data_IF_196340922524
#
_entry.id   IF_196340922524
#
_cell.length_a   1.000
_cell.length_b   1.000
_cell.length_c   1.000
_cell.angle_alpha   90.00
_cell.angle_beta   90.00
_cell.angle_gamma   90.00
#
_symmetry.space_group_name_H-M   'P 1'
#
loop_
_entity.id
_entity.type
_entity.pdbx_description
1 polymer ?
#
# COMPACT_ATOMS: atom_id res chain seq x y z
N UNK A 1 -14.52 -19.20 -0.77
CA UNK A 1 -14.60 -17.39 -0.49
C UNK A 1 -14.20 -16.84 -0.19
N UNK A 2 -14.49 -15.34 -1.10
CA UNK A 2 -14.03 -14.57 -1.80
C UNK A 2 -13.01 -13.09 -1.08
N UNK A 3 -11.60 -13.37 -1.13
CA UNK A 3 -10.75 -12.72 -0.30
C UNK A 3 -10.24 -10.95 -0.80
N UNK A 4 -10.07 -10.06 0.09
CA UNK A 4 -9.30 -9.02 -0.09
C UNK A 4 -7.93 -8.84 0.55
N UNK A 5 -6.84 -8.88 -0.06
CA UNK A 5 -5.43 -8.57 1.54
C UNK A 5 -5.30 -7.41 0.93
N UNK A 6 -5.74 -6.41 1.81
CA UNK A 6 -4.91 -4.78 1.98
C UNK A 6 -3.56 -4.89 2.57
N UNK A 7 -2.19 -3.79 1.75
CA UNK A 7 -0.97 -3.88 2.60
C UNK A 7 -0.78 -2.13 2.24
N UNK A 8 -0.48 -2.20 3.94
CA UNK A 8 -0.73 -0.75 4.17
C UNK A 8 0.86 -0.21 5.10
N UNK A 9 1.33 0.86 5.81
CA UNK A 9 1.83 1.03 6.59
C UNK A 9 2.80 2.00 5.82
N UNK A 10 3.89 2.33 6.53
CA UNK A 10 5.11 2.97 6.42
C UNK A 10 5.45 2.98 5.30
N UNK A 11 6.39 4.41 5.23
CA UNK A 11 7.15 5.05 4.15
C UNK A 11 8.25 3.96 4.01
N UNK A 12 8.79 3.85 2.66
CA UNK A 12 10.17 3.08 3.06
C UNK A 12 10.47 1.43 3.11
N UNK A 13 8.91 0.81 3.94
CA UNK A 13 8.54 -0.53 4.51
C UNK A 13 8.89 -1.63 3.73
N UNK A 14 9.17 -1.30 2.37
CA UNK A 14 9.12 -2.24 1.29
C UNK A 14 7.47 -2.86 0.84
N UNK A 15 6.56 -2.31 1.03
CA UNK A 15 5.41 -2.85 0.79
C UNK A 15 4.38 -3.16 -0.47
N UNK A 16 5.49 -2.22 -1.73
CA UNK A 16 5.23 -3.06 -2.81
C UNK A 16 5.93 -4.75 -3.69
N UNK A 17 7.09 -4.78 -2.62
CA UNK A 17 8.03 -5.98 -3.29
C UNK A 17 7.22 -6.71 -2.21
N UNK A 18 6.43 -6.40 -1.16
CA UNK A 18 5.91 -7.76 -0.54
C UNK A 18 4.69 -7.91 -1.15
N UNK A 19 4.15 -7.33 -1.48
CA UNK A 19 3.15 -6.98 -2.62
C UNK A 19 2.82 -8.31 -3.92
N UNK A 20 4.03 -7.91 -4.59
CA UNK A 20 4.52 -8.65 -5.86
C UNK A 20 5.08 -9.94 -5.06
N UNK A 21 5.20 -10.48 -3.98
CA UNK A 21 6.23 -11.23 -3.18
C UNK A 21 4.90 -12.27 -3.21
N UNK A 22 3.30 -11.55 -2.79
CA UNK A 22 2.11 -12.69 -2.25
C UNK A 22 1.52 -12.49 -3.39
N UNK A 23 1.18 -11.60 -4.46
CA UNK A 23 0.74 -12.10 -6.00
C UNK A 23 0.95 -12.85 -6.53
N UNK A 24 2.14 -13.49 -6.52
CA UNK A 24 2.97 -14.08 -7.38
C UNK A 24 2.83 -15.26 -6.25
N UNK A 25 3.06 -15.68 -4.79
CA UNK A 25 2.60 -17.09 -4.31
C UNK A 25 1.32 -17.57 -4.40
N UNK A 26 0.08 -16.49 -4.34
CA UNK A 26 -1.31 -16.82 -4.55
C UNK A 26 -1.89 -16.93 -5.70
N UNK A 27 -0.79 -16.57 -6.82
CA UNK A 27 -1.62 -16.66 -7.96
C UNK A 27 -2.77 -15.64 -8.72
N UNK A 28 -2.48 -13.98 -7.76
CA UNK A 28 -3.95 -13.16 -7.64
C UNK A 28 -3.48 -12.33 -8.53
N UNK A 29 -4.15 -11.12 -8.91
CA UNK A 29 -4.11 -9.58 -8.87
C UNK A 29 -3.46 -8.68 -8.19
N UNK A 30 -2.43 -7.61 -8.21
CA UNK A 30 -2.18 -6.68 -7.49
C UNK A 30 -2.24 -5.52 -8.07
N UNK A 31 -2.93 -4.54 -7.54
CA UNK A 31 -3.06 -3.26 -7.63
C UNK A 31 -2.06 -2.34 -6.61
N UNK A 32 -1.25 -1.85 -6.94
CA UNK A 32 -0.60 -0.48 -6.09
C UNK A 32 -0.91 0.65 -6.50
N UNK A 33 -1.08 1.53 -5.72
CA UNK A 33 -1.51 3.17 -5.69
C UNK A 33 -0.29 3.56 -6.64
N UNK A 34 0.73 3.89 -6.37
CA UNK A 34 2.22 4.39 -6.65
C UNK A 34 2.29 4.14 -8.38
N UNK A 35 2.30 2.72 -8.67
CA UNK A 35 2.34 2.05 -9.97
C UNK A 35 1.25 3.06 -10.58
N UNK A 36 -0.10 2.83 -10.62
CA UNK A 36 -0.93 3.51 -10.66
C UNK A 36 -1.08 4.96 -11.07
N UNK A 37 -0.20 5.40 -9.81
CA UNK A 37 -0.40 7.46 -10.33
C UNK A 37 0.94 7.53 -10.63
N UNK A 38 2.08 7.11 -11.07
CA UNK A 38 3.09 6.68 -12.18
C UNK A 38 2.03 6.79 -13.98
N UNK A 39 1.26 5.94 -13.86
CA UNK A 39 0.80 5.71 -15.03
C UNK A 39 0.00 6.80 -15.33
N UNK A 40 -0.60 7.71 -14.48
CA UNK A 40 -1.11 8.65 -14.39
C UNK A 40 -0.44 9.77 -14.81
N UNK A 41 0.63 9.84 -13.86
CA UNK A 41 1.54 11.48 -14.19
C UNK A 41 2.45 10.93 -15.17
N UNK A 42 2.55 9.98 -16.02
CA UNK A 42 3.05 9.90 -17.76
C UNK A 42 2.60 10.46 -18.59
N UNK A 43 0.72 9.74 -18.26
CA UNK A 43 0.09 10.25 -19.66
C UNK A 43 -0.36 11.39 -19.53
N UNK A 44 -0.71 12.21 -18.45
CA UNK A 44 -1.74 12.92 -17.59
C UNK A 44 -0.78 14.48 -17.54
N UNK A 45 0.31 14.10 -17.01
CA UNK A 45 1.36 15.45 -16.19
C UNK A 45 1.05 16.01 -15.20
N UNK A 46 1.57 16.70 -14.86
CA UNK A 46 1.23 17.55 -13.36
C UNK A 46 1.98 18.71 -13.49
N UNK A 47 1.71 20.12 -12.66
CA UNK A 47 2.81 21.26 -13.09
C UNK A 47 3.35 21.54 -11.10
N UNK A 48 2.02 20.74 -10.24
CA UNK A 48 2.42 21.07 -8.79
C UNK A 48 1.78 20.08 -7.80
N UNK A 49 2.43 20.40 -6.47
CA UNK A 49 2.03 19.62 -5.57
C UNK A 49 0.20 19.06 -5.52
N UNK A 50 -0.68 20.33 -5.70
CA UNK A 50 -2.07 20.35 -5.83
C UNK A 50 -2.01 19.04 -7.42
N UNK A 51 -2.20 19.31 -8.17
CA UNK A 51 -2.29 18.48 -9.22
C UNK A 51 -1.66 17.20 -9.66
N UNK A 52 -0.46 17.00 -8.71
CA UNK A 52 0.04 15.70 -8.30
C UNK A 52 -1.03 14.91 -6.98
N UNK A 53 -1.43 15.76 -5.85
CA UNK A 53 -2.59 15.02 -5.34
C UNK A 53 -3.98 14.81 -6.13
N UNK A 54 -4.22 15.21 -7.04
CA UNK A 54 -5.37 14.92 -7.89
C UNK A 54 -4.55 13.30 -8.69
N UNK A 55 -3.46 13.52 -9.16
CA UNK A 55 -2.95 12.02 -9.45
C UNK A 55 -3.34 11.20 -8.19
N UNK A 56 -3.01 11.45 -7.39
CA UNK A 56 -3.04 10.06 -5.92
C UNK A 56 -4.59 9.90 -5.58
N UNK A 57 -5.59 10.85 -5.65
CA UNK A 57 -6.77 10.77 -5.54
C UNK A 57 -7.29 9.68 -7.25
N UNK A 58 -7.37 10.25 -8.31
CA UNK A 58 -7.58 9.18 -8.83
C UNK A 58 -7.14 8.10 -8.84
N UNK A 59 -5.90 7.86 -8.78
CA UNK A 59 -5.59 6.38 -8.30
C UNK A 59 -6.00 5.61 -7.41
N UNK A 60 -6.20 6.07 -6.14
CA UNK A 60 -7.26 5.39 -5.19
C UNK A 60 -8.50 4.99 -5.69
N UNK A 61 -9.50 6.02 -6.87
CA UNK A 61 -10.52 5.46 -7.37
C UNK A 61 -10.64 4.42 -8.02
N UNK A 62 -9.43 4.68 -9.19
CA UNK A 62 -9.44 3.72 -9.40
C UNK A 62 -9.01 1.84 -9.36
N UNK A 63 -8.35 2.29 -8.12
CA UNK A 63 -8.14 0.96 -7.45
C UNK A 63 -9.34 0.25 -6.88
N UNK A 64 -10.52 1.23 -6.61
CA UNK A 64 -11.43 0.70 -5.83
C UNK A 64 -12.69 0.30 -6.95
N UNK A 65 -12.11 0.78 -8.52
CA UNK A 65 -13.30 0.74 -9.52
C UNK A 65 -12.45 -0.63 -9.91
N UNK A 66 -11.31 -0.97 -9.81
CA UNK A 66 -10.58 -2.08 -10.79
C UNK A 66 -10.70 -3.26 -9.53
N UNK A 67 -10.90 -2.96 -7.75
CA UNK A 67 -11.79 -3.88 -7.16
C UNK A 67 -13.20 -4.28 -7.16
N UNK A 68 -14.28 -3.64 -7.27
CA UNK A 68 -15.16 -3.74 -8.39
C UNK A 68 -15.46 -4.55 -9.50
N UNK A 69 -14.64 -4.29 -10.27
CA UNK A 69 -14.28 -5.29 -12.17
C UNK A 69 -14.06 -6.90 -11.18
N UNK A 70 -13.09 -6.58 -10.76
CA UNK A 70 -12.97 -8.46 -10.30
C UNK A 70 -13.54 -8.53 -9.14
N UNK A 71 -14.08 -8.16 -8.48
CA UNK A 71 -15.46 -8.94 -7.35
C UNK A 71 -16.36 -9.29 -8.13
N UNK A 72 -16.83 -8.80 -9.57
CA UNK A 72 -17.26 -9.58 -10.39
C UNK A 72 -17.20 -10.89 -10.81
N UNK A 73 -15.88 -10.93 -11.24
CA UNK A 73 -15.29 -12.42 -11.38
C UNK A 73 -14.99 -13.36 -9.87
N UNK A 74 -15.26 -12.67 -8.83
CA UNK A 74 -15.04 -13.86 -7.45
C UNK A 74 -13.43 -14.07 -7.37
N UNK A 75 -12.74 -13.40 -7.81
CA UNK A 75 -11.49 -13.68 -7.61
C UNK A 75 -10.75 -13.38 -6.54
N UNK A 76 -9.72 -13.40 -6.08
CA UNK A 76 -9.42 -12.78 -4.95
C UNK A 76 -8.52 -12.10 -5.46
N UNK A 77 -7.71 -11.08 -4.87
CA UNK A 77 -6.89 -10.42 -5.31
C UNK A 77 -5.66 -8.85 -4.23
N UNK A 78 -4.96 -8.49 -4.28
CA UNK A 78 -4.14 -7.64 -3.38
C UNK A 78 -4.16 -6.09 -3.47
N UNK A 79 -4.40 -5.54 -3.11
CA UNK A 79 -4.37 -3.71 -3.21
C UNK A 79 -3.31 -3.07 -2.24
N UNK A 80 -2.56 -2.54 -2.37
CA UNK A 80 -1.02 -2.10 -2.20
C UNK A 80 -1.12 -0.31 -2.15
N UNK A 81 -1.61 0.22 -0.56
CA UNK A 81 -0.89 1.81 -0.73
C UNK A 81 -0.71 2.47 0.87
N UNK A 82 -0.13 3.42 0.79
CA UNK A 82 -0.40 4.15 1.84
C UNK A 82 -1.61 5.08 2.07
N UNK A 83 -2.78 4.04 2.56
CA UNK A 83 -4.40 4.55 2.89
C UNK A 83 -4.62 5.68 3.75
N UNK A 84 -5.04 6.55 3.19
CA UNK A 84 -5.05 7.59 4.02
C UNK A 84 -6.83 8.19 4.18
N UNK A 85 -7.47 8.71 5.43
CA UNK A 85 -8.84 9.21 5.88
C UNK A 85 -9.58 8.06 5.35
N UNK A 86 -10.84 8.03 5.10
CA UNK A 86 -11.42 6.84 4.75
C UNK A 86 -12.08 6.19 3.49
N UNK A 87 -10.30 6.18 3.23
CA UNK A 87 -10.08 5.44 2.06
C UNK A 87 -10.39 3.63 2.60
N UNK A 88 -9.84 3.19 3.40
CA UNK A 88 -9.64 1.59 3.85
C UNK A 88 -11.33 1.90 4.78
N UNK A 89 -12.30 2.44 4.99
CA UNK A 89 -13.19 2.58 5.32
C UNK A 89 -14.62 1.86 3.81
N UNK A 90 -13.85 2.79 2.89
CA UNK A 90 -15.08 2.59 1.89
C UNK A 90 -14.51 1.39 1.04
N UNK A 91 -13.05 1.15 1.19
CA UNK A 91 -12.57 -0.11 0.49
C UNK A 91 -13.55 -1.48 1.21
N UNK A 92 -13.12 -1.43 2.77
CA UNK A 92 -14.11 -2.47 3.49
C UNK A 92 -15.77 -2.33 3.57
N UNK A 93 -16.13 -1.03 3.05
CA UNK A 93 -17.57 -1.26 2.83
C UNK A 93 -17.86 -1.88 1.15
N UNK A 94 -16.91 -1.74 0.39
CA UNK A 94 -17.11 -2.33 -0.85
C UNK A 94 -17.01 -3.28 -0.79
N UNK A 95 -15.98 -3.93 -0.28
CA UNK A 95 -15.65 -5.60 0.48
C UNK A 95 -16.94 -6.46 0.90
N UNK A 96 -17.91 -5.77 1.75
CA UNK A 96 -18.52 -6.39 2.36
C UNK A 96 -19.83 -6.50 1.78
N UNK A 97 -19.98 -5.29 0.92
CA UNK A 97 -21.42 -5.20 -0.48
C UNK A 97 -21.03 -6.27 -1.20
N UNK A 98 -20.07 -6.64 -1.51
CA UNK A 98 -18.96 -8.08 -2.60
C UNK A 98 -19.12 -8.90 -1.65
N UNK A 99 -19.39 -9.14 -0.68
CA UNK A 99 -19.08 -10.18 -0.31
C UNK A 99 -17.76 -11.10 0.24
N UNK A 100 -17.02 -10.29 0.44
CA UNK A 100 -15.54 -10.32 0.45
C UNK A 100 -15.27 -10.64 2.29
N UNK A 101 -14.17 -11.62 2.40
CA UNK A 101 -13.28 -11.59 3.73
C UNK A 101 -12.06 -10.61 3.24
N UNK A 102 -11.54 -9.78 4.22
CA UNK A 102 -10.58 -8.48 4.31
C UNK A 102 -9.55 -8.99 5.48
N UNK A 103 -8.21 -8.84 5.23
CA UNK A 103 -7.35 -8.78 5.85
C UNK A 103 -6.53 -7.84 5.58
N UNK A 104 -5.85 -7.33 6.82
CA UNK A 104 -5.02 -5.99 6.15
C UNK A 104 -3.53 -6.52 7.02
N UNK A 105 -2.55 -6.02 6.08
CA UNK A 105 -1.60 -6.35 6.51
C UNK A 105 -0.87 -4.98 6.71
N UNK A 106 -0.41 -4.58 8.19
CA UNK A 106 -0.05 -3.15 8.32
C UNK A 106 1.74 -3.57 8.74
N UNK A 107 2.36 -2.55 7.61
CA UNK A 107 3.93 -2.74 7.57
C UNK A 107 4.65 -1.50 8.58
N UNK A 108 5.03 -1.44 9.67
CA UNK A 108 5.36 -0.74 10.40
C UNK A 108 7.15 -0.72 11.17
N UNK A 109 7.70 0.16 11.05
CA UNK A 109 9.26 -0.34 11.74
C UNK A 109 9.65 0.95 12.55
N UNK A 110 11.13 1.15 12.86
CA UNK A 110 11.27 1.90 13.74
C UNK A 110 11.96 3.35 12.73
N UNK A 111 11.64 4.43 13.74
CA UNK A 111 11.33 5.56 12.36
C UNK A 111 12.58 6.29 11.93
N UNK A 112 13.89 5.67 12.44
CA UNK A 112 14.99 6.07 12.34
C UNK A 112 15.92 5.23 10.88
N UNK A 113 15.09 3.70 11.02
CA UNK A 113 15.66 2.39 10.23
C UNK A 113 15.33 3.32 8.66
N UNK A 114 13.56 3.21 8.80
CA UNK A 114 12.60 3.58 7.46
C UNK A 114 13.54 5.16 7.03
N UNK A 115 13.42 6.35 7.51
CA UNK A 115 14.58 7.26 7.52
C UNK A 115 16.10 6.77 6.64
N UNK A 116 16.46 6.04 6.97
CA UNK A 116 17.98 6.02 6.26
C UNK A 116 17.70 5.13 4.77
N UNK A 117 16.45 4.57 5.05
CA UNK A 117 16.19 3.52 3.86
C UNK A 117 15.29 4.41 2.74
N UNK A 118 14.41 5.52 2.85
CA UNK A 118 14.00 6.84 2.33
C UNK A 118 15.07 7.36 2.00
N UNK A 119 15.97 7.89 2.28
CA UNK A 119 17.43 8.75 2.05
C UNK A 119 17.74 7.93 1.17
N UNK A 120 18.51 6.44 1.48
CA UNK A 120 18.93 5.42 0.13
C UNK A 120 18.32 5.53 -1.01
N UNK A 121 17.41 5.21 -0.87
CA UNK A 121 16.08 4.98 -2.02
C UNK A 121 16.05 5.77 -2.62
N UNK A 122 16.50 7.40 -2.39
CA UNK A 122 16.11 8.82 -2.92
C UNK A 122 17.18 9.40 -3.64
N UNK A 123 18.91 8.53 -3.13
CA UNK A 123 19.70 8.99 -3.62
C UNK A 123 20.10 7.71 -4.95
N UNK A 124 19.61 6.40 -4.57
CA UNK A 124 20.42 5.41 -5.28
C UNK A 124 19.56 4.78 -6.55
N UNK A 125 17.76 5.49 -6.72
CA UNK A 125 17.38 5.03 -7.31
C UNK A 125 16.74 6.11 -8.16
N UNK A 126 16.51 6.39 -9.38
CA UNK A 126 16.04 7.45 -10.41
C UNK A 126 14.75 7.18 -9.99
N UNK A 127 13.86 7.91 -9.28
CA UNK A 127 12.48 8.35 -8.67
C UNK A 127 11.91 8.44 -9.57
N UNK A 128 10.61 8.30 -9.90
CA UNK A 128 9.05 8.64 -10.84
C UNK A 128 9.10 10.14 -10.19
N UNK A 129 9.52 10.93 -11.00
CA UNK A 129 8.71 13.00 -11.02
C UNK A 129 7.68 12.56 -9.71
N UNK A 130 6.74 11.77 -10.23
CA UNK A 130 5.19 12.50 -8.90
C UNK A 130 5.46 11.88 -7.85
N UNK A 131 6.72 11.04 -7.43
CA UNK A 131 6.95 11.24 -5.84
C UNK A 131 7.96 12.03 -5.28
N UNK A 132 8.20 13.06 -6.30
CA UNK A 132 9.22 13.94 -5.99
C UNK A 132 8.76 15.23 -5.56
N UNK A 133 7.32 15.23 -5.90
CA UNK A 133 6.45 16.60 -5.33
C UNK A 133 6.51 16.88 -3.99
N UNK A 134 6.70 15.65 -2.78
CA UNK A 134 6.88 15.89 -1.52
C UNK A 134 8.17 14.60 -1.05
N UNK A 135 8.89 15.85 -1.40
CA UNK A 135 10.52 15.40 -0.51
C UNK A 135 10.37 15.55 1.11
N UNK A 136 11.03 14.60 1.40
CA UNK A 136 11.04 14.21 3.00
C UNK A 136 12.22 14.28 3.53
N UNK A 137 13.23 15.35 3.12
CA UNK A 137 14.91 15.27 3.31
C UNK A 137 15.25 15.51 4.53
N UNK A 138 14.09 16.30 5.35
CA UNK A 138 14.37 16.24 6.50
C UNK A 138 13.61 15.34 7.66
N UNK A 139 14.32 15.16 8.46
CA UNK A 139 14.25 13.46 9.66
C UNK A 139 12.73 14.04 10.37
N UNK A 140 12.73 15.38 10.72
CA UNK A 140 11.37 15.57 11.56
C UNK A 140 10.27 15.78 10.49
N UNK A 141 9.91 16.26 9.40
CA UNK A 141 9.12 15.92 8.73
C UNK A 141 8.62 14.75 7.74
N UNK A 142 9.92 13.31 8.12
CA UNK A 142 9.74 12.07 8.27
C UNK A 142 9.22 11.82 8.79
N UNK A 143 9.46 12.02 10.09
CA UNK A 143 8.78 11.04 11.59
C UNK A 143 7.38 12.03 11.52
N UNK A 144 7.19 13.30 11.51
CA UNK A 144 5.97 13.78 11.35
C UNK A 144 4.62 13.13 10.85
N UNK A 145 4.95 12.88 9.21
CA UNK A 145 4.50 12.25 8.18
C UNK A 145 4.31 10.78 8.56
N UNK A 146 5.25 9.84 9.05
CA UNK A 146 4.84 8.68 9.57
C UNK A 146 4.33 8.33 10.78
N UNK A 147 3.77 9.52 11.93
CA UNK A 147 2.95 9.62 12.60
C UNK A 147 1.50 9.56 12.11
N UNK A 148 1.75 10.83 11.22
CA UNK A 148 0.40 11.09 10.76
C UNK A 148 -0.18 9.67 9.95
N UNK A 149 0.38 8.74 9.15
CA UNK A 149 -0.21 7.64 8.26
C UNK A 149 -0.54 6.87 9.49
N UNK A 150 0.81 6.75 11.06
CA UNK A 150 0.44 5.94 12.11
C UNK A 150 -0.89 5.88 12.67
N UNK A 151 -1.77 7.35 12.53
CA UNK A 151 -2.75 7.92 13.35
C UNK A 151 -3.99 7.33 12.12
N UNK A 152 -3.69 7.00 11.01
CA UNK A 152 -4.81 6.43 10.71
C UNK A 152 -5.93 4.79 11.07
N UNK A 153 -7.02 5.12 10.68
CA UNK A 153 -7.65 3.83 11.65
C UNK A 153 -7.71 3.05 10.84
N UNK A 154 -7.08 1.57 11.42
CA UNK A 154 -7.24 0.18 10.97
C UNK A 154 -8.47 -0.06 10.96
N UNK A 155 -9.73 -0.51 9.59
CA UNK A 155 -10.58 -1.16 9.82
C UNK A 155 -10.35 -2.77 9.73
N UNK A 156 -11.09 -3.05 10.46
CA UNK A 156 -11.11 -4.78 10.10
C UNK A 156 -10.17 -5.94 11.12
N UNK A 157 -10.11 -7.01 10.48
CA UNK A 157 -8.83 -7.66 10.73
C UNK A 157 -7.41 -7.67 10.55
N UNK A 158 -6.57 -6.83 10.86
CA UNK A 158 -5.51 -6.84 10.75
C UNK A 158 -4.21 -7.59 11.52
N UNK A 159 -3.24 -7.60 10.35
CA UNK A 159 -1.40 -8.34 11.23
C UNK A 159 -0.83 -6.86 10.85
N UNK A 160 -0.22 -7.00 12.12
CA UNK A 160 1.23 -6.26 12.41
C UNK A 160 2.13 -6.29 12.03
N UNK A 161 3.38 -6.04 11.21
CA UNK A 161 4.14 -6.91 10.74
C UNK A 161 5.27 -5.75 11.02
N UNK A 162 6.50 -6.49 11.68
CA UNK A 162 7.74 -5.25 12.40
C UNK A 162 8.67 -5.63 10.73
N UNK A 163 8.54 -4.27 9.87
CA UNK A 163 9.61 -3.81 8.61
C UNK A 163 10.71 -3.35 9.47
N UNK A 164 11.16 -3.43 10.61
CA UNK A 164 12.78 -3.18 11.05
C UNK A 164 13.70 -3.51 10.38
N UNK A 165 13.60 -4.77 9.65
CA UNK A 165 13.91 -5.92 8.55
C UNK A 165 13.57 -6.35 7.67
N UNK A 166 14.36 -7.05 6.64
CA UNK A 166 13.17 -7.76 5.69
C UNK A 166 12.89 -9.38 5.95
N UNK A 167 13.24 -9.95 7.19
CA UNK A 167 13.29 -11.23 7.63
C UNK A 167 11.26 -11.41 7.64
N UNK A 168 10.43 -10.30 7.71
CA UNK A 168 8.98 -10.75 7.58
C UNK A 168 8.76 -11.32 6.32
N UNK A 169 9.94 -10.93 5.30
CA UNK A 169 8.79 -11.58 3.30
C UNK A 169 9.29 -13.09 3.77
N UNK A 170 10.11 -14.07 4.45
CA UNK A 170 10.28 -15.14 5.09
C UNK A 170 9.97 -15.65 6.03
N UNK A 171 9.05 -15.00 6.52
CA UNK A 171 8.77 -15.60 8.20
C UNK A 171 7.82 -16.23 7.96
N UNK A 172 7.83 -17.70 7.99
CA UNK A 172 7.16 -18.36 7.99
C UNK A 172 6.09 -18.79 8.67
N UNK A 173 6.03 -18.37 10.14
CA UNK A 173 4.76 -18.12 10.73
C UNK A 173 3.71 -17.03 10.20
N UNK A 174 4.35 -15.75 9.97
CA UNK A 174 3.35 -14.60 9.64
C UNK A 174 2.98 -15.46 7.51
N UNK A 175 3.83 -16.02 7.18
CA UNK A 175 3.21 -16.45 5.62
C UNK A 175 2.46 -17.50 6.00
N UNK A 176 2.37 -18.89 7.01
CA UNK A 176 1.24 -19.38 7.06
C UNK A 176 0.16 -18.73 7.20
N UNK A 177 0.16 -18.01 8.21
CA UNK A 177 -1.20 -16.86 8.63
C UNK A 177 -1.97 -16.47 7.43
N UNK A 178 -1.21 -15.80 6.71
CA UNK A 178 -1.70 -15.47 5.85
C UNK A 178 -2.23 -16.51 4.48
N UNK A 179 -1.35 -17.59 4.20
CA UNK A 179 -1.90 -19.19 3.57
C UNK A 179 -3.16 -19.60 4.22
N UNK A 180 -3.95 -19.56 5.52
CA UNK A 180 -4.98 -20.09 6.01
C UNK A 180 -5.87 -18.37 5.74
N UNK A 181 -5.59 -17.17 5.77
CA UNK A 181 -6.80 -16.81 5.24
C UNK A 181 -6.18 -16.43 3.81
N UNK A 182 -5.70 -17.06 2.79
CA UNK A 182 -5.82 -16.91 1.47
C UNK A 182 -5.59 -18.41 1.20
N UNK A 183 -6.50 -19.11 1.66
CA UNK A 183 -7.13 -20.62 1.50
C UNK A 183 -8.47 -20.75 1.64
#
# INVERSE_FOLDING_TARGET
MKRLLLITGDIAARKTTFSNQLAQRYSVAVFQKDTIKEILGDNIGFRDREENRKLSNAAVQLMAHLFWQIAQTGSDLILEANFHGSELEQLHELANRMQYRVLTLVLRGEAEILYGRYLHRMRAENRHPVHLSTTLDVKEDFISTAQLIRGEKIVGEALWIDACDFSYQQDEQLLRTIDLFMK
#
